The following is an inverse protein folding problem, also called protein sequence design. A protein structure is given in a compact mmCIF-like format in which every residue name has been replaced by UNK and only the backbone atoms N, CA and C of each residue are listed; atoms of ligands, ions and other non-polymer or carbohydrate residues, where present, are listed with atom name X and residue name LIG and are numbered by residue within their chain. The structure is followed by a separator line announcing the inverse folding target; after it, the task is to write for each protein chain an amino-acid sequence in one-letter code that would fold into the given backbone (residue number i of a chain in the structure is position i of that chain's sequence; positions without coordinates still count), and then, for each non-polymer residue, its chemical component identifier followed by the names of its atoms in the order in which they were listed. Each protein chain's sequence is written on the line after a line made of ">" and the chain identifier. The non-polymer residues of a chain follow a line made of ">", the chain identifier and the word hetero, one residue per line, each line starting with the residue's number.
data_IF_486782781917
#
_entry.id   IF_486782781917
#
_cell.length_a   1.000
_cell.length_b   1.000
_cell.length_c   1.000
_cell.angle_alpha   90.00
_cell.angle_beta   90.00
_cell.angle_gamma   90.00
#
_symmetry.space_group_name_H-M   'P 1'
#
loop_
_entity.id
_entity.type
_entity.pdbx_description
1 polymer ?
#
# COMPACT_ATOMS: atom_id res chain seq x y z
N UNK A 1 14.06 -26.16 -48.94
CA UNK A 1 12.71 -25.48 -48.76
C UNK A 1 11.84 -25.67 -48.54
N UNK A 2 11.34 -26.20 -48.84
CA UNK A 2 9.91 -26.81 -48.75
C UNK A 2 9.42 -27.54 -47.20
N UNK A 3 10.43 -28.25 -46.94
CA UNK A 3 10.19 -28.99 -45.73
C UNK A 3 10.33 -28.18 -44.13
N UNK A 4 11.40 -26.96 -44.32
CA UNK A 4 11.30 -26.17 -43.40
C UNK A 4 10.32 -25.22 -43.70
N UNK A 5 9.92 -24.95 -44.27
CA UNK A 5 8.38 -23.97 -44.33
C UNK A 5 7.41 -24.73 -44.28
N UNK A 6 7.95 -26.52 -44.15
CA UNK A 6 6.35 -26.87 -44.33
C UNK A 6 6.53 -26.59 -42.76
N UNK A 7 7.70 -27.20 -41.83
CA UNK A 7 8.05 -27.38 -40.40
C UNK A 7 7.75 -25.94 -40.02
N UNK A 8 7.62 -24.67 -40.32
CA UNK A 8 7.87 -24.00 -39.59
C UNK A 8 6.13 -23.57 -39.95
N UNK A 9 5.43 -23.88 -40.86
CA UNK A 9 3.71 -23.57 -41.16
C UNK A 9 3.29 -24.22 -39.60
N UNK A 10 3.77 -25.11 -39.58
CA UNK A 10 3.19 -26.52 -38.60
C UNK A 10 3.17 -25.76 -37.57
N UNK A 11 4.52 -25.06 -36.91
CA UNK A 11 4.88 -24.90 -35.54
C UNK A 11 3.88 -23.20 -35.36
N UNK A 12 4.05 -22.32 -36.79
CA UNK A 12 2.97 -21.45 -36.32
C UNK A 12 1.62 -21.56 -35.99
N UNK A 13 0.71 -22.68 -36.61
CA UNK A 13 0.02 -22.84 -36.81
C UNK A 13 -1.03 -23.70 -35.17
N UNK A 14 -0.17 -24.66 -34.61
CA UNK A 14 0.29 -25.31 -33.27
C UNK A 14 0.23 -23.90 -32.16
N UNK A 15 1.28 -23.33 -32.29
CA UNK A 15 1.53 -21.69 -31.29
C UNK A 15 0.49 -21.48 -31.39
N UNK A 16 -0.35 -20.90 -32.74
CA UNK A 16 -1.54 -20.20 -32.71
C UNK A 16 -2.84 -21.17 -31.75
N UNK A 17 -3.10 -22.08 -32.37
CA UNK A 17 -4.17 -22.89 -31.37
C UNK A 17 -4.38 -23.34 -30.19
N UNK A 18 -2.56 -23.32 -29.69
CA UNK A 18 -2.23 -23.46 -28.13
C UNK A 18 -2.75 -22.41 -27.51
N UNK A 19 -2.18 -21.07 -28.24
CA UNK A 19 -2.62 -19.69 -27.75
C UNK A 19 -4.22 -19.32 -27.54
N UNK A 20 -4.86 -19.59 -28.56
CA UNK A 20 -6.60 -19.49 -28.87
C UNK A 20 -6.93 -20.17 -27.17
N UNK A 21 -6.22 -22.02 -27.46
CA UNK A 21 -6.84 -22.45 -26.33
C UNK A 21 -6.56 -22.13 -24.67
N UNK A 22 -5.27 -21.38 -24.54
CA UNK A 22 -4.91 -20.86 -23.48
C UNK A 22 -5.70 -19.53 -23.31
N UNK A 23 -5.73 -18.50 -23.84
CA UNK A 23 -6.93 -17.56 -23.77
C UNK A 23 -8.30 -17.70 -23.09
N UNK A 24 -8.85 -18.88 -24.08
CA UNK A 24 -9.95 -18.96 -23.69
C UNK A 24 -10.43 -19.36 -22.65
N UNK A 25 -9.56 -20.84 -22.17
CA UNK A 25 -9.30 -21.67 -20.58
C UNK A 25 -9.22 -20.25 -19.59
N UNK A 26 -8.83 -18.82 -19.87
CA UNK A 26 -8.12 -17.79 -19.00
C UNK A 26 -9.87 -16.76 -18.98
N UNK A 27 -10.52 -16.77 -20.06
CA UNK A 27 -11.40 -15.69 -20.23
C UNK A 27 -12.99 -16.79 -19.82
N UNK A 28 -12.87 -17.76 -20.08
CA UNK A 28 -14.14 -18.64 -19.93
C UNK A 28 -14.38 -18.66 -18.33
N UNK A 29 -15.55 -19.09 -18.16
CA UNK A 29 -16.16 -19.50 -16.84
C UNK A 29 -15.40 -20.40 -16.01
N UNK A 30 -15.23 -20.62 -14.46
CA UNK A 30 -14.79 -21.04 -14.09
C UNK A 30 -14.82 -22.56 -14.64
N UNK A 31 -13.98 -23.57 -14.45
CA UNK A 31 -14.04 -24.69 -14.98
C UNK A 31 -12.97 -26.01 -14.42
N UNK A 32 -13.10 -27.46 -14.72
CA UNK A 32 -12.41 -28.08 -13.54
C UNK A 32 -11.10 -28.26 -14.66
N UNK A 33 -10.59 -27.86 -15.56
CA UNK A 33 -9.11 -27.70 -16.75
C UNK A 33 -8.69 -26.53 -16.55
N UNK A 34 -9.83 -25.33 -16.30
CA UNK A 34 -9.17 -23.77 -16.32
C UNK A 34 -8.17 -23.71 -14.83
N UNK A 35 -8.87 -24.60 -13.68
CA UNK A 35 -8.69 -24.75 -12.52
C UNK A 35 -7.09 -25.50 -12.26
N UNK A 36 -7.17 -26.53 -12.94
CA UNK A 36 -6.03 -27.57 -12.83
C UNK A 36 -5.07 -27.16 -13.21
N UNK A 37 -5.25 -26.40 -14.58
CA UNK A 37 -3.81 -25.95 -15.31
C UNK A 37 -3.79 -24.39 -15.43
N UNK A 38 -4.11 -23.71 -13.63
CA UNK A 38 -4.56 -22.13 -14.07
C UNK A 38 -2.86 -21.92 -13.80
N UNK A 39 -2.05 -22.41 -13.31
CA UNK A 39 -0.47 -21.98 -13.51
C UNK A 39 -0.20 -21.54 -14.66
N UNK A 40 -0.16 -22.94 -15.66
CA UNK A 40 0.31 -22.74 -17.17
C UNK A 40 -0.57 -21.87 -17.78
N UNK A 41 -1.61 -21.66 -17.72
CA UNK A 41 -2.56 -20.57 -17.92
C UNK A 41 -2.15 -19.12 -18.36
N UNK A 42 -1.82 -18.77 -16.35
CA UNK A 42 -1.32 -17.45 -15.86
C UNK A 42 -0.01 -17.47 -16.72
N UNK A 43 0.80 -18.51 -16.28
CA UNK A 43 2.60 -18.10 -17.61
C UNK A 43 2.43 -17.66 -18.10
N UNK A 44 1.28 -18.19 -19.06
CA UNK A 44 1.12 -17.64 -20.87
C UNK A 44 0.50 -16.22 -21.02
N UNK A 45 -0.54 -16.15 -20.38
CA UNK A 45 -1.09 -15.05 -20.72
C UNK A 45 -0.56 -14.11 -19.87
N UNK A 46 -0.30 -13.86 -18.36
CA UNK A 46 0.23 -12.95 -17.94
C UNK A 46 1.50 -11.90 -18.03
N UNK A 47 2.61 -12.47 -18.80
CA UNK A 47 3.35 -12.01 -19.63
C UNK A 47 2.84 -10.86 -20.61
N UNK A 48 1.69 -11.17 -21.43
CA UNK A 48 1.47 -10.33 -22.28
C UNK A 48 0.22 -9.40 -22.04
N UNK A 49 -0.52 -10.03 -21.34
CA UNK A 49 -2.25 -9.35 -21.41
C UNK A 49 -2.19 -9.76 -19.46
N UNK A 50 -1.67 -8.62 -18.95
CA UNK A 50 -1.97 -8.14 -17.61
C UNK A 50 -3.46 -7.38 -17.63
N UNK A 51 -3.77 -7.92 -16.62
CA UNK A 51 -5.62 -7.53 -16.54
C UNK A 51 -5.54 -6.61 -15.12
N UNK A 52 -4.64 -5.36 -15.53
CA UNK A 52 -5.17 -4.39 -14.34
C UNK A 52 -6.16 -3.51 -14.22
N UNK A 53 -7.09 -3.97 -13.89
CA UNK A 53 -8.34 -2.81 -13.74
C UNK A 53 -8.59 -1.81 -13.21
N UNK A 54 -7.28 -1.50 -12.03
CA UNK A 54 -7.09 -0.41 -10.80
C UNK A 54 -6.89 0.95 -11.48
N UNK A 55 -7.17 0.80 -13.15
CA UNK A 55 -7.13 2.58 -13.08
C UNK A 55 -8.20 2.52 -13.93
N UNK A 56 -9.71 2.07 -13.87
CA UNK A 56 -10.69 2.13 -14.03
C UNK A 56 -11.72 1.87 -13.25
N UNK A 57 -11.20 0.78 -11.97
CA UNK A 57 -11.90 1.26 -10.47
C UNK A 57 -10.94 0.47 -9.82
N UNK A 58 -10.84 1.49 -9.02
CA UNK A 58 -9.85 1.02 -7.65
C UNK A 58 -10.90 0.65 -6.81
N UNK A 59 -10.14 -0.26 -6.25
CA UNK A 59 -11.32 -1.02 -5.07
C UNK A 59 -11.41 -0.05 -3.65
N UNK A 60 -12.40 0.50 -3.90
CA UNK A 60 -12.51 1.60 -2.40
C UNK A 60 -11.82 1.61 -1.13
N UNK A 61 -11.40 1.89 -0.55
CA UNK A 61 -10.35 2.21 0.61
C UNK A 61 -11.56 1.63 1.74
N UNK A 62 -11.20 0.34 2.45
CA UNK A 62 -12.83 -0.45 2.87
C UNK A 62 -12.11 -0.11 4.21
N UNK A 63 -11.10 1.02 4.67
CA UNK A 63 -10.55 0.91 6.11
C UNK A 63 -9.69 2.52 6.25
N UNK A 64 -10.12 3.07 7.41
CA UNK A 64 -9.75 4.85 7.62
C UNK A 64 -8.39 4.15 8.52
N UNK A 65 -7.50 5.29 8.39
CA UNK A 65 -5.99 4.68 9.11
C UNK A 65 -5.76 6.18 9.58
N UNK A 66 -5.19 6.22 10.92
CA UNK A 66 -4.95 7.40 11.62
C UNK A 66 -3.02 6.98 12.06
N UNK A 67 -2.38 7.86 11.77
CA UNK A 67 -1.14 7.86 11.30
C UNK A 67 -0.92 8.55 12.58
N UNK A 68 0.03 7.82 13.82
CA UNK A 68 0.51 9.19 14.70
C UNK A 68 1.91 8.65 14.68
N UNK A 69 2.87 9.78 15.43
CA UNK A 69 4.23 9.77 15.75
C UNK A 69 4.56 10.32 16.88
N UNK A 70 5.34 9.47 17.35
CA UNK A 70 6.35 9.87 18.61
C UNK A 70 8.07 9.82 18.89
N UNK A 71 8.04 10.97 19.64
CA UNK A 71 10.10 11.05 19.25
C UNK A 71 10.26 10.77 20.32
N UNK A 72 11.90 10.69 20.24
CA UNK A 72 12.73 10.27 21.37
C UNK A 72 14.21 10.67 21.07
N UNK A 73 14.25 11.63 22.40
CA UNK A 73 15.27 12.48 22.49
C UNK A 73 16.28 12.08 24.16
N UNK A 74 17.67 12.02 23.50
CA UNK A 74 18.17 11.51 25.26
C UNK A 74 18.66 12.86 26.06
N UNK A 75 18.68 13.06 26.84
CA UNK A 75 19.17 14.27 27.98
C UNK A 75 20.17 14.20 28.56
N UNK A 76 20.85 15.63 28.44
CA UNK A 76 22.02 15.65 29.26
C UNK A 76 22.29 14.54 30.01
N UNK A 77 21.75 14.08 30.96
CA UNK A 77 21.81 12.84 32.08
C UNK A 77 21.93 11.53 31.05
N UNK A 78 22.18 11.65 30.03
CA UNK A 78 22.07 10.08 29.68
C UNK A 78 20.70 9.24 29.49
N UNK A 79 19.60 9.98 29.83
CA UNK A 79 18.23 9.43 30.07
C UNK A 79 17.32 9.36 28.49
N UNK A 80 16.71 8.63 28.26
CA UNK A 80 15.98 8.93 27.01
C UNK A 80 14.50 8.91 27.69
N UNK A 81 14.54 10.15 26.85
CA UNK A 81 13.22 10.77 26.96
C UNK A 81 12.38 10.81 25.51
N UNK A 82 11.23 10.22 26.21
CA UNK A 82 9.84 9.87 25.04
C UNK A 82 9.22 10.42 24.97
N UNK A 83 8.67 10.88 23.84
CA UNK A 83 7.22 12.32 24.29
C UNK A 83 5.91 11.23 23.80
N UNK A 84 4.61 11.98 23.75
CA UNK A 84 3.43 11.60 23.81
C UNK A 84 3.03 11.39 22.27
N UNK A 85 2.53 10.88 21.82
CA UNK A 85 1.83 10.47 20.46
C UNK A 85 1.30 11.55 19.67
N UNK A 86 1.54 12.11 18.58
CA UNK A 86 1.54 13.13 18.04
C UNK A 86 0.45 12.69 16.77
N UNK A 87 -0.82 13.79 16.75
CA UNK A 87 -1.47 12.67 15.50
C UNK A 87 -1.34 13.39 14.08
N UNK A 88 -0.11 12.45 12.92
CA UNK A 88 -0.21 13.23 11.73
C UNK A 88 -1.16 13.72 10.55
N UNK A 89 -1.94 12.11 11.05
CA UNK A 89 -3.43 12.41 10.13
C UNK A 89 -4.30 13.49 10.19
N UNK A 90 -4.28 13.87 11.87
CA UNK A 90 -5.89 14.96 11.88
C UNK A 90 -5.06 16.53 11.20
N UNK A 91 -3.23 16.39 11.14
CA UNK A 91 -3.07 17.80 10.02
C UNK A 91 -3.16 17.47 9.14
N UNK A 92 -3.35 16.60 8.17
CA UNK A 92 -3.87 16.39 6.85
C UNK A 92 -5.82 16.79 6.75
N UNK A 93 -6.44 15.81 7.73
CA UNK A 93 -8.07 16.11 7.95
C UNK A 93 -8.27 17.77 7.83
N UNK A 94 -7.43 18.10 8.81
CA UNK A 94 -7.84 20.10 9.20
C UNK A 94 -7.36 20.43 8.33
N UNK A 95 -6.79 20.23 7.19
CA UNK A 95 -6.54 21.36 6.01
C UNK A 95 -7.15 20.44 5.05
N UNK A 96 -8.02 19.60 4.79
CA UNK A 96 -9.22 18.48 4.14
C UNK A 96 -10.10 19.82 4.52
N UNK A 97 -10.60 19.18 5.74
CA UNK A 97 -12.26 19.80 5.87
C UNK A 97 -12.40 20.86 6.05
N UNK A 98 -13.69 21.19 5.34
CA UNK A 98 -14.38 22.65 4.75
C UNK A 98 -13.53 23.51 4.22
N UNK A 99 -12.24 22.86 3.24
CA UNK A 99 -12.14 23.37 2.25
C UNK A 99 -12.06 23.17 0.94
N UNK A 100 -13.11 24.18 0.29
CA UNK A 100 -13.72 23.83 -1.19
C UNK A 100 -12.61 22.96 -2.29
N UNK A 101 -11.11 23.48 -1.91
CA UNK A 101 -10.07 23.27 -3.20
C UNK A 101 -8.77 22.63 -2.36
N UNK A 102 -8.73 21.56 -1.70
CA UNK A 102 -7.68 20.83 -0.83
C UNK A 102 -6.89 20.98 -1.54
N UNK A 103 -5.60 20.93 -1.25
CA UNK A 103 -4.21 20.27 -1.73
C UNK A 103 -4.24 18.99 -2.05
N UNK A 104 -3.67 18.82 -3.08
CA UNK A 104 -3.35 17.15 -3.36
C UNK A 104 -2.40 16.88 -2.40
N UNK A 105 -1.29 17.28 -1.88
CA UNK A 105 -0.40 17.02 -0.72
C UNK A 105 -0.99 17.02 0.44
N UNK A 106 -1.99 17.83 1.09
CA UNK A 106 -2.90 17.64 2.54
C UNK A 106 -3.60 16.41 2.41
N UNK A 107 -4.19 16.24 1.14
CA UNK A 107 -5.05 14.66 0.92
C UNK A 107 -4.21 13.38 0.35
N UNK A 108 -2.91 13.62 0.15
CA UNK A 108 -2.73 12.34 -0.24
C UNK A 108 -1.17 11.91 -0.07
N UNK A 109 -0.43 12.93 0.65
CA UNK A 109 1.08 12.85 0.73
C UNK A 109 1.31 11.60 1.98
N UNK A 110 0.94 11.93 2.88
CA UNK A 110 0.98 10.94 3.96
C UNK A 110 0.35 9.29 3.61
N UNK A 111 -0.96 9.69 2.98
CA UNK A 111 -1.58 8.28 2.43
C UNK A 111 -0.96 7.26 1.66
N UNK A 112 -0.23 8.17 0.70
CA UNK A 112 0.56 7.31 -0.18
C UNK A 112 2.00 7.23 0.00
N UNK A 113 2.27 7.55 0.87
CA UNK A 113 3.46 7.39 1.66
C UNK A 113 3.65 5.96 2.75
N UNK A 114 2.13 6.08 3.37
CA UNK A 114 2.06 4.93 3.76
C UNK A 114 1.66 3.78 2.63
N UNK A 115 0.91 3.29 2.12
CA UNK A 115 0.31 2.72 0.55
C UNK A 115 1.77 2.48 0.14
N UNK A 116 2.45 3.32 -0.14
CA UNK A 116 3.96 2.65 -0.99
C UNK A 116 4.89 1.79 0.00
N UNK A 117 4.96 2.42 1.46
CA UNK A 117 5.31 1.68 2.63
C UNK A 117 5.39 -0.06 2.76
N UNK A 118 4.02 0.06 2.83
CA UNK A 118 3.37 -1.70 2.68
C UNK A 118 3.75 -2.23 1.28
N UNK A 119 3.52 -1.69 0.66
CA UNK A 119 3.76 -2.64 -1.03
C UNK A 119 5.30 -3.14 -0.93
N UNK A 120 6.21 -2.10 -0.23
CA UNK A 120 7.78 -2.51 -0.21
C UNK A 120 8.38 -3.78 1.06
N UNK A 121 7.58 -3.40 2.29
CA UNK A 121 7.71 -4.21 3.46
C UNK A 121 6.47 -5.38 3.56
N UNK A 122 6.47 -6.17 2.70
CA UNK A 122 5.93 -7.22 2.66
C UNK A 122 6.35 -8.34 3.91
N UNK A 123 5.38 -8.52 4.76
CA UNK A 123 5.88 -9.20 5.78
C UNK A 123 6.48 -9.07 7.25
N UNK A 124 7.61 -8.05 7.19
CA UNK A 124 8.37 -7.63 8.28
C UNK A 124 8.75 -6.41 7.73
N UNK A 125 9.07 -5.19 8.74
CA UNK A 125 8.99 -3.68 9.07
C UNK A 125 10.52 -3.49 8.67
N UNK A 126 11.26 -4.54 7.88
CA UNK A 126 13.05 -4.60 7.84
C UNK A 126 12.49 -4.43 5.71
N UNK A 127 13.75 -3.16 5.26
CA UNK A 127 13.62 -3.42 4.18
C UNK A 127 14.38 -4.19 3.58
N UNK A 128 13.68 -4.58 2.67
CA UNK A 128 15.01 -5.76 1.72
C UNK A 128 15.02 -5.69 0.28
N UNK A 129 15.28 -4.10 -0.03
CA UNK A 129 15.35 -3.33 -1.21
C UNK A 129 16.07 -2.11 -1.20
N UNK A 130 15.86 -1.22 -1.87
CA UNK A 130 16.44 -0.30 -2.80
C UNK A 130 15.20 0.73 -2.07
N UNK A 131 14.37 0.03 -3.29
CA UNK A 131 12.79 0.80 -2.92
C UNK A 131 12.43 0.89 -1.67
N UNK A 132 12.40 -0.33 -0.79
CA UNK A 132 12.01 -0.20 0.29
C UNK A 132 12.72 0.69 1.04
N UNK A 133 14.21 1.15 1.28
CA UNK A 133 14.52 1.90 2.22
C UNK A 133 14.31 3.23 1.65
N UNK A 134 14.19 3.73 0.41
CA UNK A 134 14.03 4.87 -0.15
C UNK A 134 12.12 5.09 0.41
N UNK A 135 11.60 4.56 0.35
CA UNK A 135 10.12 4.27 1.18
C UNK A 135 10.22 4.57 2.31
N UNK A 136 10.90 3.98 3.11
CA UNK A 136 10.93 4.41 4.56
C UNK A 136 11.37 5.73 5.00
N UNK A 137 12.49 5.78 4.06
CA UNK A 137 13.68 7.43 4.63
C UNK A 137 11.97 8.61 4.48
N UNK A 138 11.51 8.29 3.07
CA UNK A 138 10.78 9.24 2.45
C UNK A 138 9.13 9.47 3.72
N UNK A 139 8.60 8.09 4.36
CA UNK A 139 7.77 8.30 5.69
C UNK A 139 8.48 8.77 6.91
N UNK A 140 9.69 8.44 7.33
CA UNK A 140 10.31 9.14 8.26
C UNK A 140 9.90 10.71 8.15
N UNK A 141 11.02 11.55 6.89
CA UNK A 141 10.79 12.81 6.76
C UNK A 141 9.27 13.33 6.66
N UNK A 142 8.19 12.66 6.35
CA UNK A 142 7.13 13.08 6.35
C UNK A 142 6.95 13.52 7.93
N UNK A 143 7.04 12.23 9.07
CA UNK A 143 6.85 12.21 10.32
C UNK A 143 7.61 13.18 11.11
N UNK A 144 9.02 13.42 10.81
CA UNK A 144 10.04 14.42 11.75
C UNK A 144 9.69 15.95 11.05
N UNK A 145 9.18 15.65 9.84
CA UNK A 145 9.57 17.28 9.60
C UNK A 145 7.90 17.85 10.25
N UNK A 146 6.81 16.95 10.06
CA UNK A 146 5.60 17.56 10.65
C UNK A 146 5.61 17.85 12.30
N UNK A 147 6.26 16.72 13.07
CA UNK A 147 6.69 16.93 14.49
C UNK A 147 7.35 18.24 14.32
N UNK A 148 8.68 17.97 13.78
CA UNK A 148 9.52 18.90 14.17
C UNK A 148 9.21 20.53 13.89
N UNK A 149 7.85 21.01 13.27
CA UNK A 149 7.22 22.33 12.61
C UNK A 149 5.84 22.10 14.10
N UNK A 150 5.66 21.21 14.55
CA UNK A 150 4.67 21.34 15.48
C UNK A 150 4.95 21.60 16.94
N UNK A 151 5.97 21.05 17.49
CA UNK A 151 6.65 21.45 18.51
C UNK A 151 7.77 22.01 18.69
N UNK A 152 8.27 22.46 17.70
CA UNK A 152 10.41 22.30 17.75
C UNK A 152 10.87 21.52 18.24
N UNK A 153 12.21 21.52 18.65
CA UNK A 153 13.64 21.02 18.68
C UNK A 153 14.22 19.77 17.50
N UNK A 154 15.04 19.69 18.28
CA UNK A 154 15.50 18.17 17.91
C UNK A 154 15.53 16.75 18.62
N UNK A 155 15.34 15.69 18.00
CA UNK A 155 15.03 14.56 18.31
C UNK A 155 16.12 13.29 17.73
N UNK A 156 16.75 12.49 18.22
CA UNK A 156 17.68 11.37 17.42
C UNK A 156 16.47 10.16 17.06
N UNK A 157 15.35 9.99 17.23
CA UNK A 157 14.36 8.74 16.41
C UNK A 157 13.30 8.88 16.49
N UNK A 158 12.62 8.28 15.91
CA UNK A 158 10.70 8.27 15.77
C UNK A 158 10.74 7.18 15.17
N UNK A 159 9.38 6.87 16.05
CA UNK A 159 8.50 5.91 15.95
C UNK A 159 6.93 6.62 15.44
N UNK A 160 6.60 5.35 14.45
CA UNK A 160 4.91 5.63 14.15
C UNK A 160 4.46 4.57 14.69
N UNK A 161 2.81 4.83 14.90
CA UNK A 161 1.90 4.02 15.22
C UNK A 161 0.56 4.36 14.00
N UNK A 162 0.12 2.98 13.58
CA UNK A 162 -0.79 3.12 12.76
C UNK A 162 -2.13 1.99 13.57
N UNK A 163 -3.48 2.71 13.41
CA UNK A 163 -4.43 2.42 13.83
C UNK A 163 -5.42 2.47 12.86
N UNK A 164 -5.59 0.84 12.46
CA UNK A 164 -6.44 0.54 11.05
C UNK A 164 -8.30 0.42 11.50
N UNK A 165 -9.23 1.39 11.24
CA UNK A 165 -10.52 1.02 11.44
C UNK A 165 -10.93 1.03 10.36
N UNK A 166 -11.83 -0.79 10.23
CA UNK A 166 -12.65 -0.98 9.67
C UNK A 166 -13.78 0.15 9.05
N UNK A 167 -14.17 0.06 7.88
CA UNK A 167 -14.77 0.77 7.36
C UNK A 167 -16.68 0.14 7.13
N UNK A 168 -17.79 0.09 8.16
CA UNK A 168 -18.64 -1.12 8.10
C UNK A 168 -19.47 -0.76 6.47
N UNK A 169 -20.02 -1.55 6.16
CA UNK A 169 -20.44 -2.12 4.74
C UNK A 169 -21.78 -1.19 4.73
N UNK A 170 -22.70 -0.73 3.87
CA UNK A 170 -23.57 -0.32 4.12
C UNK A 170 -24.79 -1.35 4.04
N UNK A 171 -25.85 -1.02 4.95
CA UNK A 171 -26.63 -1.86 4.99
C UNK A 171 -27.16 -2.26 3.40
N UNK A 172 -27.96 -3.70 3.21
CA UNK A 172 -28.74 -3.48 2.16
C UNK A 172 -29.99 -3.28 2.35
N UNK A 173 -30.31 -2.31 0.90
CA UNK A 173 -31.42 -1.44 0.70
C UNK A 173 -32.76 -2.81 0.66
N UNK A 174 -33.68 -3.13 1.76
CA UNK A 174 -34.67 -3.82 1.51
C UNK A 174 -35.11 -4.76 2.37
N UNK A 175 -33.96 -4.96 3.37
CA UNK A 175 -34.39 -6.24 3.74
C UNK A 175 -34.45 -6.29 5.64
N UNK A 176 -35.31 -7.01 6.32
CA UNK A 176 -35.69 -6.75 7.10
C UNK A 176 -34.90 -7.67 8.02
N UNK A 177 -33.51 -7.61 8.65
CA UNK A 177 -32.96 -8.34 9.89
C UNK A 177 -31.58 -9.16 8.65
N UNK A 178 -30.95 -7.60 8.05
CA UNK A 178 -29.44 -8.20 8.07
C UNK A 178 -28.89 -7.57 9.75
N UNK A 179 -28.59 -9.14 10.20
CA UNK A 179 -27.66 -8.94 11.65
C UNK A 179 -26.06 -7.46 11.35
N UNK A 180 -26.46 -6.61 12.60
CA UNK A 180 -25.30 -6.06 12.37
C UNK A 180 -24.04 -6.58 12.79
N UNK A 181 -23.49 -6.93 11.75
CA UNK A 181 -22.06 -7.25 11.86
C UNK A 181 -21.18 -6.36 12.64
N UNK A 182 -20.90 -6.89 13.77
CA UNK A 182 -20.48 -6.52 15.14
C UNK A 182 -18.88 -5.87 14.12
N UNK A 183 -18.78 -4.62 14.44
CA UNK A 183 -17.68 -3.64 13.96
C UNK A 183 -16.62 -4.30 14.06
N UNK A 184 -15.57 -5.03 13.17
CA UNK A 184 -14.29 -5.21 13.10
C UNK A 184 -13.21 -4.61 13.95
N UNK A 185 -12.63 -5.32 15.36
CA UNK A 185 -11.57 -4.61 15.83
C UNK A 185 -10.65 -4.11 15.35
N UNK A 186 -10.21 -2.67 16.19
CA UNK A 186 -9.44 -1.99 15.00
C UNK A 186 -7.83 -2.25 15.12
N UNK A 187 -6.82 -2.75 14.09
CA UNK A 187 -5.69 -3.01 14.37
C UNK A 187 -4.63 -2.10 14.09
N UNK A 188 -3.54 -2.40 15.27
CA UNK A 188 -2.22 -1.10 15.92
C UNK A 188 -1.61 -1.82 15.36
N UNK A 189 -0.56 -0.92 14.48
CA UNK A 189 0.78 -1.26 14.30
C UNK A 189 1.34 -0.08 15.12
N UNK A 190 2.72 -1.24 15.13
CA UNK A 190 3.96 -0.48 15.74
C UNK A 190 5.21 -0.30 14.45
N UNK A 191 5.32 0.84 14.34
CA UNK A 191 6.95 0.36 13.24
C UNK A 191 7.68 0.55 14.13
N UNK A 192 9.34 0.25 13.60
CA UNK A 192 10.33 -0.22 14.45
C UNK A 192 10.56 1.60 14.56
N UNK A 193 11.88 1.69 15.71
CA UNK A 193 12.21 3.11 15.98
C UNK A 193 13.23 3.45 14.75
N UNK A 194 13.21 4.53 14.03
CA UNK A 194 13.85 5.08 13.40
C UNK A 194 14.60 6.53 13.28
N UNK A 195 15.87 6.43 13.46
CA UNK A 195 16.37 7.07 12.90
C UNK A 195 16.55 8.74 12.40
N UNK A 196 16.49 9.75 13.41
CA UNK A 196 16.19 10.94 12.21
C UNK A 196 17.16 11.41 11.75
N UNK A 197 17.87 11.49 10.55
CA UNK A 197 19.63 12.24 10.28
C UNK A 197 18.82 14.07 10.32
N UNK A 198 19.78 14.44 11.26
CA UNK A 198 19.50 15.80 11.61
C UNK A 198 19.87 16.22 10.26
N UNK A 199 19.41 17.01 9.30
CA UNK A 199 20.22 17.24 7.98
C UNK A 199 20.97 18.90 8.57
N UNK A 200 22.46 18.55 8.24
CA UNK A 200 23.14 19.39 8.30
C UNK A 200 22.78 20.90 7.14
N UNK A 201 21.88 20.56 7.06
CA UNK A 201 21.63 21.89 5.85
C UNK A 201 20.52 22.76 6.86
N UNK A 202 21.92 23.54 7.69
CA UNK A 202 21.58 25.09 8.29
C UNK A 202 21.11 25.91 7.81
N UNK A 203 20.40 27.00 7.84
CA UNK A 203 19.94 28.33 7.08
C UNK A 203 18.78 28.08 6.20
#
# INVERSE_FOLDING_TARGET
>A
MQAVTSTAVFLCLATALIHVLLVFLHVAPPNPLSQQYSRQVNAWVFPLFEQNWRLFAPDPESVNRQISARTMHTAPDGTAQVSGWFDLTAVDDSAVKHNPFPSHTAQNMLRRAWSSYLENHVGDDQPHSQRALMTQQYLTNIASDRVAAHRGGSFESIQLRVVTLPIAAPAPAGGAGAAAVAPKAADTRYLPWWKVEVDSHGN
#
